data_IF_589551830084
#
_entry.id   IF_589551830084
#
_cell.length_a   1.000
_cell.length_b   1.000
_cell.length_c   1.000
_cell.angle_alpha   90.00
_cell.angle_beta   90.00
_cell.angle_gamma   90.00
#
_symmetry.space_group_name_H-M   'P 1'
#
loop_
_entity.id
_entity.type
_entity.pdbx_description
1 polymer ?
#
# COMPACT_ATOMS: atom_id res chain seq x y z
N UNK A 1 8.29 -39.91 -23.66
CA UNK A 1 9.20 -38.84 -24.25
C UNK A 1 8.79 -37.62 -25.22
N UNK A 2 8.09 -38.40 -26.47
CA UNK A 2 6.75 -37.55 -27.18
C UNK A 2 5.93 -36.75 -26.46
N UNK A 3 5.59 -37.37 -25.69
CA UNK A 3 3.96 -36.30 -24.91
C UNK A 3 4.80 -35.51 -23.94
N UNK A 4 6.37 -36.06 -23.32
CA UNK A 4 6.52 -35.01 -22.62
C UNK A 4 7.00 -33.64 -23.03
N UNK A 5 7.52 -33.90 -24.07
CA UNK A 5 7.96 -32.68 -24.68
C UNK A 5 7.16 -31.87 -25.55
N UNK A 6 5.82 -32.58 -26.17
CA UNK A 6 4.79 -31.31 -26.61
C UNK A 6 4.13 -31.25 -25.18
N UNK A 7 3.68 -31.59 -23.94
CA UNK A 7 3.50 -31.24 -22.95
C UNK A 7 4.19 -29.49 -22.33
N UNK A 8 5.40 -29.63 -22.63
CA UNK A 8 6.93 -28.56 -22.43
C UNK A 8 6.41 -27.81 -23.53
N UNK A 9 6.10 -27.98 -24.93
CA UNK A 9 5.57 -26.33 -25.71
C UNK A 9 4.45 -26.63 -25.39
N UNK A 10 3.44 -27.19 -25.18
CA UNK A 10 2.58 -26.55 -24.67
C UNK A 10 2.26 -25.46 -23.25
N UNK A 11 2.86 -26.07 -22.35
CA UNK A 11 3.41 -25.14 -21.28
C UNK A 11 3.65 -23.84 -21.21
N UNK A 12 4.96 -24.01 -22.58
CA UNK A 12 5.43 -22.75 -23.19
C UNK A 12 4.39 -21.81 -23.96
N UNK A 13 3.71 -22.19 -24.56
CA UNK A 13 3.24 -21.41 -25.36
C UNK A 13 1.76 -21.06 -24.37
N UNK A 14 1.39 -21.52 -22.93
CA UNK A 14 0.81 -21.15 -22.08
C UNK A 14 0.95 -19.69 -21.37
N UNK A 15 2.57 -19.59 -20.82
CA UNK A 15 3.01 -18.85 -20.62
C UNK A 15 3.06 -17.73 -21.55
N UNK A 16 3.33 -17.99 -22.91
CA UNK A 16 3.62 -16.61 -23.85
C UNK A 16 2.07 -15.97 -24.20
N UNK A 17 0.90 -16.69 -24.12
CA UNK A 17 -0.67 -16.07 -23.51
C UNK A 17 -1.09 -15.46 -22.29
N UNK A 18 -0.68 -14.49 -22.06
CA UNK A 18 -0.91 -13.91 -20.83
C UNK A 18 -1.69 -13.79 -20.00
N UNK A 19 -2.27 -14.92 -19.50
CA UNK A 19 -4.13 -15.01 -19.41
C UNK A 19 -3.94 -14.77 -17.96
N UNK A 20 -2.92 -14.80 -16.99
CA UNK A 20 -2.97 -14.13 -16.13
C UNK A 20 -2.88 -12.82 -15.63
N UNK A 21 -2.24 -12.02 -16.62
CA UNK A 21 -2.10 -10.77 -16.23
C UNK A 21 -3.43 -9.65 -15.90
N UNK A 22 -4.52 -10.16 -16.07
CA UNK A 22 -5.72 -9.47 -15.92
C UNK A 22 -6.29 -10.27 -14.93
N UNK A 23 -5.94 -11.54 -14.17
CA UNK A 23 -6.80 -12.22 -12.95
C UNK A 23 -6.11 -11.70 -11.92
N UNK A 24 -7.21 -10.89 -11.12
CA UNK A 24 -6.86 -10.31 -9.92
C UNK A 24 -6.47 -11.93 -8.78
N UNK A 25 -5.47 -12.52 -8.54
CA UNK A 25 -5.29 -12.87 -7.28
C UNK A 25 -5.52 -12.46 -5.62
N UNK A 26 -7.21 -12.96 -5.20
CA UNK A 26 -7.13 -12.08 -3.77
C UNK A 26 -6.34 -12.32 -2.72
N UNK A 27 -5.87 -11.70 -2.38
CA UNK A 27 -5.47 -11.90 -1.04
C UNK A 27 -3.81 -12.12 -0.20
N UNK A 28 -2.80 -11.25 -1.24
CA UNK A 28 -1.62 -11.28 -0.88
C UNK A 28 -1.29 -9.44 -0.92
N UNK A 29 -2.04 -8.85 -1.46
CA UNK A 29 -2.05 -7.28 -2.12
C UNK A 29 -3.11 -6.39 -1.03
N UNK A 30 -2.48 -6.17 0.40
CA UNK A 30 -3.48 -5.04 0.92
C UNK A 30 -2.00 -3.89 1.02
N UNK A 31 -2.42 -3.12 -0.04
CA UNK A 31 -2.03 -2.09 -0.21
C UNK A 31 -2.82 -1.49 -1.45
N UNK A 32 -3.99 -0.92 -1.29
CA UNK A 32 -4.83 0.48 -1.82
C UNK A 32 -3.48 1.91 -1.50
N UNK A 33 -3.18 1.97 -3.29
CA UNK A 33 -2.98 2.79 -3.91
C UNK A 33 -2.01 2.32 -5.46
N UNK A 34 -3.34 3.16 -6.35
CA UNK A 34 -2.78 3.87 -7.24
C UNK A 34 -1.62 3.30 -8.42
N UNK A 35 -1.90 2.87 -9.66
CA UNK A 35 -1.78 2.93 -10.52
C UNK A 35 -0.42 3.58 -11.01
N UNK A 36 0.87 3.72 -10.35
CA UNK A 36 1.55 4.20 -10.52
C UNK A 36 2.62 2.92 -10.47
N UNK A 37 3.43 2.55 -11.33
CA UNK A 37 4.65 1.62 -11.44
C UNK A 37 5.53 2.42 -10.71
N UNK A 38 5.77 1.98 -9.33
CA UNK A 38 6.76 2.45 -8.53
C UNK A 38 7.78 1.68 -9.28
N UNK A 39 9.17 2.86 -9.49
CA UNK A 39 10.47 2.84 -9.70
C UNK A 39 11.04 3.23 -8.46
N UNK A 40 12.52 2.02 -8.37
CA UNK A 40 13.19 2.68 -7.14
C UNK A 40 14.64 2.64 -7.72
N UNK A 41 15.23 2.80 -7.15
CA UNK A 41 17.03 3.25 -7.44
C UNK A 41 17.96 2.68 -6.45
N UNK A 42 18.88 1.95 -7.08
CA UNK A 42 20.05 1.52 -6.23
C UNK A 42 21.58 1.98 -6.80
N UNK A 43 21.97 1.92 -5.90
CA UNK A 43 23.86 2.10 -5.97
C UNK A 43 24.20 1.00 -7.30
N UNK A 44 24.63 1.51 -8.56
CA UNK A 44 24.84 0.90 -9.42
C UNK A 44 26.64 0.03 -9.30
N UNK A 45 26.70 -1.02 -9.37
CA UNK A 45 27.88 -1.94 -9.28
C UNK A 45 28.26 -2.66 -10.42
N UNK A 46 27.68 -2.18 -11.71
CA UNK A 46 27.90 -3.28 -12.96
C UNK A 46 27.84 -1.79 -14.36
N UNK A 47 28.48 -0.34 -13.95
CA UNK A 47 28.23 0.45 -14.97
C UNK A 47 29.94 0.37 -15.69
N UNK A 48 29.73 -0.06 -16.89
CA UNK A 48 30.62 -0.38 -17.73
C UNK A 48 30.98 0.90 -18.77
N UNK A 49 31.11 2.28 -18.32
CA UNK A 49 31.45 3.63 -19.15
C UNK A 49 30.49 3.41 -20.04
N UNK A 50 28.78 2.99 -20.59
CA UNK A 50 28.12 3.69 -21.41
C UNK A 50 27.01 3.79 -20.79
N UNK A 51 26.35 5.13 -21.43
CA UNK A 51 25.08 5.44 -20.83
C UNK A 51 23.92 4.84 -21.08
N UNK A 52 23.43 4.12 -20.32
CA UNK A 52 21.92 2.82 -20.44
C UNK A 52 20.81 3.66 -19.75
N UNK A 53 19.75 4.06 -20.22
CA UNK A 53 18.54 4.12 -19.74
C UNK A 53 18.11 4.04 -18.22
N UNK A 54 18.54 2.74 -18.25
CA UNK A 54 18.46 2.50 -16.45
C UNK A 54 19.57 2.94 -15.30
N UNK A 55 20.54 3.59 -16.41
CA UNK A 55 21.47 4.55 -15.33
C UNK A 55 21.63 5.64 -15.18
N UNK A 56 21.73 6.18 -14.06
CA UNK A 56 21.43 7.50 -13.56
C UNK A 56 22.21 8.16 -12.83
N UNK A 57 22.71 9.20 -12.89
CA UNK A 57 23.66 10.16 -11.40
C UNK A 57 22.29 10.98 -10.70
N UNK A 58 22.27 10.19 -9.21
CA UNK A 58 21.80 10.86 -8.29
C UNK A 58 22.42 11.68 -6.88
N UNK A 59 22.56 12.78 -6.96
CA UNK A 59 23.46 13.69 -6.01
C UNK A 59 23.27 15.07 -5.63
N UNK A 60 23.26 15.30 -4.85
CA UNK A 60 23.15 16.97 -4.14
C UNK A 60 23.51 18.04 -5.25
N UNK A 61 22.68 19.11 -5.52
CA UNK A 61 22.34 19.83 -6.82
C UNK A 61 23.77 20.38 -6.37
N UNK A 62 24.59 21.23 -5.07
CA UNK A 62 25.60 21.40 -4.89
C UNK A 62 26.97 20.55 -5.86
N UNK A 63 26.56 19.17 -5.53
CA UNK A 63 27.76 18.07 -6.06
C UNK A 63 27.58 18.65 -7.48
N UNK A 64 26.48 18.46 -8.38
CA UNK A 64 26.29 18.39 -9.52
C UNK A 64 26.47 19.67 -10.83
N UNK A 65 26.26 20.50 -9.49
CA UNK A 65 26.75 22.35 -10.05
C UNK A 65 28.25 22.64 -10.28
N UNK A 66 28.88 21.66 -9.59
CA UNK A 66 30.15 21.86 -9.68
C UNK A 66 30.64 21.41 -10.80
N UNK A 67 29.76 20.11 -11.44
CA UNK A 67 30.29 19.34 -12.49
C UNK A 67 29.14 20.19 -13.74
N UNK A 68 28.93 21.47 -13.88
CA UNK A 68 27.98 21.75 -14.72
C UNK A 68 28.47 21.61 -16.11
N UNK A 69 29.78 21.66 -16.51
CA UNK A 69 30.08 21.76 -18.39
C UNK A 69 29.84 20.89 -19.14
N UNK A 70 29.24 19.57 -18.19
CA UNK A 70 28.92 18.20 -18.91
C UNK A 70 27.87 17.45 -18.82
N UNK A 71 27.25 17.97 -17.78
CA UNK A 71 25.45 17.26 -17.12
C UNK A 71 24.63 17.91 -18.10
N UNK A 72 24.04 16.52 -18.63
CA UNK A 72 22.76 16.62 -19.09
C UNK A 72 21.35 16.50 -18.57
N UNK A 73 20.71 16.91 -18.83
CA UNK A 73 19.38 16.84 -18.14
C UNK A 73 18.58 15.68 -18.18
N UNK A 74 18.44 14.61 -17.61
CA UNK A 74 17.41 13.64 -17.40
C UNK A 74 16.31 13.43 -18.37
N UNK A 75 15.47 14.10 -18.07
CA UNK A 75 14.36 14.42 -18.94
C UNK A 75 14.24 14.46 -20.10
N UNK A 76 15.21 15.29 -20.55
CA UNK A 76 15.48 16.20 -22.09
C UNK A 76 16.44 15.52 -22.83
N UNK A 77 17.25 15.38 -21.90
CA UNK A 77 18.91 15.38 -22.28
C UNK A 77 20.08 16.61 -22.85
N UNK A 78 19.09 17.65 -22.69
CA UNK A 78 19.57 18.87 -23.37
C UNK A 78 20.75 19.28 -22.07
N UNK A 79 21.94 20.42 -22.06
CA UNK A 79 22.97 21.05 -21.06
C UNK A 79 22.11 22.41 -20.70
N UNK A 80 22.94 22.72 -19.55
CA UNK A 80 22.25 23.62 -19.02
C UNK A 80 21.10 24.08 -17.54
N UNK A 81 20.62 22.87 -17.67
CA UNK A 81 19.50 22.81 -15.94
C UNK A 81 19.69 21.19 -15.69
N UNK A 82 18.47 21.41 -14.64
CA UNK A 82 18.51 19.71 -13.75
C UNK A 82 17.24 19.42 -14.10
N UNK A 83 16.80 18.30 -14.15
CA UNK A 83 15.79 17.62 -14.32
C UNK A 83 14.65 17.95 -13.60
N UNK A 84 14.77 18.00 -12.72
CA UNK A 84 13.40 18.74 -11.67
C UNK A 84 12.77 20.27 -12.02
N UNK A 85 13.74 20.81 -12.97
CA UNK A 85 13.52 22.14 -13.43
C UNK A 85 13.47 22.01 -14.91
N UNK A 86 13.43 20.99 -15.56
CA UNK A 86 13.36 20.87 -16.86
C UNK A 86 11.85 21.72 -17.38
N UNK A 87 11.98 22.78 -18.24
CA UNK A 87 11.12 23.41 -19.15
C UNK A 87 10.67 23.04 -20.60
N UNK A 88 11.86 22.15 -21.41
CA UNK A 88 11.49 21.61 -22.06
C UNK A 88 10.25 21.14 -22.90
N UNK A 89 9.47 21.50 -23.85
CA UNK A 89 8.48 20.82 -24.16
C UNK A 89 8.66 19.37 -25.10
N UNK A 90 9.74 18.88 -25.55
CA UNK A 90 10.12 18.06 -25.35
C UNK A 90 11.29 16.54 -25.09
N UNK A 91 9.98 16.78 -23.26
CA UNK A 91 10.38 15.67 -22.70
C UNK A 91 10.37 13.92 -23.42
N UNK A 92 11.42 13.10 -22.67
CA UNK A 92 10.96 11.48 -22.56
C UNK A 92 9.96 11.27 -21.52
N UNK A 93 8.70 11.08 -22.04
CA UNK A 93 7.27 10.85 -21.07
C UNK A 93 7.98 9.35 -20.07
N UNK A 94 8.90 8.45 -20.38
CA UNK A 94 9.10 7.69 -20.06
C UNK A 94 10.45 7.73 -18.56
N UNK A 95 11.22 8.86 -18.91
CA UNK A 95 12.03 9.34 -18.13
C UNK A 95 11.01 10.44 -16.81
N UNK A 96 10.16 10.35 -16.97
CA UNK A 96 9.86 11.74 -16.62
C UNK A 96 9.12 11.34 -15.41
N UNK A 97 7.98 9.72 -16.25
CA UNK A 97 7.47 9.07 -14.96
C UNK A 97 8.45 8.34 -14.18
N UNK A 98 9.59 8.23 -14.35
CA UNK A 98 10.77 7.23 -13.45
C UNK A 98 10.95 8.67 -12.34
N UNK A 99 11.34 9.76 -12.77
CA UNK A 99 11.76 11.09 -11.84
C UNK A 99 10.15 11.06 -11.06
N UNK A 100 8.69 11.09 -11.26
CA UNK A 100 8.27 11.58 -10.35
C UNK A 100 7.53 10.11 -9.43
N UNK A 101 8.41 9.40 -9.98
CA UNK A 101 8.39 7.85 -9.12
C UNK A 101 9.12 7.62 -7.86
N UNK A 102 10.42 8.53 -8.32
CA UNK A 102 11.85 8.40 -7.06
C UNK A 102 11.51 9.81 -6.30
N UNK A 103 10.84 9.69 -4.91
CA UNK A 103 10.76 10.12 -4.19
C UNK A 103 11.54 11.12 -3.54
N UNK A 104 12.53 11.69 -4.02
CA UNK A 104 13.57 12.48 -4.12
C UNK A 104 13.53 13.89 -3.14
N UNK A 105 14.40 13.77 -2.20
CA UNK A 105 14.27 15.44 -0.85
C UNK A 105 14.62 16.52 -1.98
N UNK A 106 14.07 17.90 -2.23
CA UNK A 106 14.39 19.08 -2.65
C UNK A 106 15.71 19.49 -2.79
N UNK A 107 16.89 18.95 -2.05
CA UNK A 107 18.40 19.42 -2.60
C UNK A 107 18.59 18.24 -3.48
N UNK A 108 18.31 17.12 -4.05
CA UNK A 108 19.25 15.51 -4.37
C UNK A 108 18.56 16.20 -5.96
N UNK A 109 19.09 15.98 -6.86
CA UNK A 109 18.63 16.04 -8.54
C UNK A 109 19.19 14.87 -9.03
N UNK A 110 18.83 14.77 -10.31
CA UNK A 110 19.11 13.55 -10.95
C UNK A 110 19.28 14.11 -12.58
N UNK A 111 20.61 13.84 -13.03
CA UNK A 111 21.39 13.76 -14.30
C UNK A 111 21.71 12.71 -14.98
N UNK A 112 21.73 13.08 -16.47
CA UNK A 112 21.87 11.31 -17.42
C UNK A 112 23.57 11.40 -17.04
N UNK A 113 24.02 10.26 -17.35
CA UNK A 113 25.19 9.82 -17.05
C UNK A 113 26.01 10.18 -18.65
N UNK A 114 27.75 10.54 -18.99
CA UNK A 114 27.67 10.36 -20.02
C UNK A 114 28.66 9.51 -20.61
N UNK A 115 29.49 9.60 -21.57
CA UNK A 115 29.99 8.26 -22.09
C UNK A 115 31.87 8.41 -21.09
N UNK A 116 32.29 7.21 -20.80
CA UNK A 116 33.90 7.08 -20.05
C UNK A 116 33.70 7.70 -19.19
N UNK A 117 32.95 7.37 -17.96
CA UNK A 117 33.46 8.42 -16.54
C UNK A 117 33.56 7.35 -15.46
N UNK A 118 34.84 7.69 -15.13
CA UNK A 118 35.80 7.01 -13.92
C UNK A 118 35.03 7.16 -12.64
N UNK A 119 34.19 7.97 -12.42
CA UNK A 119 32.99 8.22 -11.30
C UNK A 119 32.14 7.32 -11.08
N UNK A 120 32.41 6.39 -10.68
CA UNK A 120 30.95 4.97 -10.35
C UNK A 120 30.18 5.36 -8.89
N UNK A 121 30.25 6.05 -8.16
CA UNK A 121 30.11 6.21 -6.65
C UNK A 121 28.72 6.56 -6.72
N UNK A 122 28.35 7.66 -7.74
CA UNK A 122 27.33 8.44 -7.75
C UNK A 122 26.07 8.23 -9.16
N UNK A 123 26.58 6.74 -9.23
CA UNK A 123 25.61 6.34 -10.65
C UNK A 123 24.70 5.07 -9.61
N UNK A 124 23.19 5.18 -10.27
CA UNK A 124 22.18 4.33 -9.39
C UNK A 124 21.62 3.46 -10.93
N UNK A 125 21.19 2.40 -10.62
CA UNK A 125 20.69 2.09 -11.28
C UNK A 125 19.01 1.64 -11.10
N UNK A 126 18.01 2.30 -11.96
CA UNK A 126 16.93 2.55 -12.03
C UNK A 126 15.96 1.26 -12.39
N UNK A 127 14.90 0.90 -11.68
CA UNK A 127 13.82 0.16 -12.09
C UNK A 127 12.42 -0.75 -11.49
N UNK A 128 11.54 -1.30 -11.98
CA UNK A 128 10.52 -1.47 -11.06
C UNK A 128 10.27 -2.77 -9.76
N UNK A 129 11.21 -3.22 -9.87
CA UNK A 129 11.72 -3.88 -9.25
C UNK A 129 12.44 -4.06 -7.65
N UNK A 130 12.35 -2.59 -7.55
CA UNK A 130 13.94 -2.31 -6.44
C UNK A 130 12.87 -1.74 -5.63
N UNK A 131 13.15 -2.13 -4.52
CA UNK A 131 12.52 -1.93 -3.37
C UNK A 131 13.03 -0.29 -3.16
N UNK A 132 12.04 0.43 -2.67
CA UNK A 132 12.40 1.86 -2.62
C UNK A 132 14.03 2.31 -1.53
N UNK A 133 14.75 2.81 -2.19
CA UNK A 133 16.17 3.00 -1.33
C UNK A 133 15.69 4.42 -0.99
N UNK A 134 15.39 4.71 0.44
CA UNK A 134 15.87 6.23 1.15
C UNK A 134 16.61 6.80 0.53
N UNK A 135 16.84 8.04 0.19
CA UNK A 135 17.83 8.73 0.38
C UNK A 135 18.15 9.30 1.49
N UNK A 136 18.08 8.51 2.85
CA UNK A 136 18.62 9.64 3.28
C UNK A 136 20.06 10.85 3.40
N UNK A 137 20.09 11.88 3.94
CA UNK A 137 20.92 12.34 3.76
C UNK A 137 22.25 12.58 4.18
N UNK A 138 22.47 11.92 5.14
CA UNK A 138 23.45 11.02 5.93
C UNK A 138 24.23 9.91 4.61
N UNK A 139 24.12 9.69 3.56
CA UNK A 139 24.38 8.79 2.54
C UNK A 139 24.90 9.58 1.53
N UNK A 140 25.23 10.84 1.36
CA UNK A 140 25.45 11.67 0.57
C UNK A 140 26.11 12.66 0.97
N UNK A 141 27.05 12.39 2.19
CA UNK A 141 27.97 12.90 2.90
C UNK A 141 29.79 12.94 2.21
N UNK A 142 29.33 13.60 0.82
CA UNK A 142 30.99 13.78 0.20
C UNK A 142 32.07 14.85 0.96
N UNK A 143 32.01 14.42 2.45
CA UNK A 143 32.83 15.85 2.73
C UNK A 143 34.13 14.88 3.17
N UNK A 144 35.02 14.98 2.28
CA UNK A 144 36.34 14.44 2.29
C UNK A 144 37.23 14.55 1.01
N UNK A 145 37.43 15.08 0.02
CA UNK A 145 38.14 15.26 -1.33
C UNK A 145 38.51 16.89 -1.24
N UNK A 146 38.66 17.46 -0.92
CA UNK A 146 40.07 18.89 -0.99
C UNK A 146 40.98 18.17 -0.38
N UNK A 147 41.71 17.91 -2.01
CA UNK A 147 43.32 18.09 -1.35
C UNK A 147 44.01 19.12 -0.55
N UNK A 148 43.57 19.49 0.40
CA UNK A 148 44.62 20.32 1.13
C UNK A 148 45.48 19.79 1.19
N UNK A 149 47.19 19.92 0.88
CA UNK A 149 48.40 19.71 1.56
C UNK A 149 48.44 20.61 2.57
N UNK A 150 48.29 19.98 3.68
CA UNK A 150 48.89 20.49 4.91
C UNK A 150 49.83 19.41 5.37
N UNK A 151 51.28 19.98 5.65
CA UNK A 151 52.74 19.31 5.83
C UNK A 151 51.66 18.48 7.55
N UNK A 152 51.54 17.32 7.34
CA UNK A 152 51.33 17.25 8.97
C UNK A 152 52.41 16.31 9.01
N UNK A 153 52.98 17.05 10.86
CA UNK A 153 54.38 16.05 11.04
C UNK A 153 53.32 14.93 11.19
N UNK A 154 53.96 13.59 10.79
CA UNK A 154 53.63 11.87 10.84
C UNK A 154 53.17 11.48 12.36
N UNK A 155 52.15 12.36 12.80
CA UNK A 155 51.19 11.51 13.92
C UNK A 155 50.78 10.63 13.63
N UNK A 156 51.30 9.57 14.53
CA UNK A 156 50.59 8.13 14.16
C UNK A 156 48.79 8.31 14.53
N UNK A 157 47.82 7.87 13.45
CA UNK A 157 46.41 7.91 13.80
C UNK A 157 46.20 7.09 14.60
N UNK A 158 47.14 6.02 15.38
CA UNK A 158 46.24 5.56 16.52
C UNK A 158 47.49 5.60 17.46
N UNK A 159 47.12 5.83 18.87
CA UNK A 159 48.17 5.59 20.28
C UNK A 159 47.58 4.15 20.55
N UNK A 160 48.79 3.36 20.49
CA UNK A 160 48.20 1.61 21.02
C UNK A 160 49.31 1.40 22.15
N UNK A 161 48.85 0.90 22.90
CA UNK A 161 49.40 0.57 24.56
C UNK A 161 49.15 -1.09 24.68
N UNK A 162 50.58 -1.72 25.27
CA UNK A 162 50.44 -2.83 25.20
C UNK A 162 51.64 -3.21 24.35
N UNK A 163 51.96 -4.33 24.77
CA UNK A 163 52.83 -5.67 24.14
C UNK A 163 51.95 -6.32 23.31
N UNK A 164 52.42 -6.65 22.06
CA UNK A 164 51.66 -7.35 21.13
C UNK A 164 51.99 -8.77 21.86
N UNK A 165 51.03 -9.19 22.20
CA UNK A 165 50.27 -10.86 22.88
C UNK A 165 49.89 -11.85 21.90
N UNK A 166 50.29 -12.93 21.30
CA UNK A 166 49.59 -13.74 20.36
C UNK A 166 47.96 -13.74 20.09
N UNK A 167 47.28 -13.93 21.23
CA UNK A 167 45.76 -13.37 20.96
C UNK A 167 45.16 -12.23 21.57
N UNK A 168 45.76 -11.29 22.35
CA UNK A 168 45.06 -9.83 22.45
C UNK A 168 45.62 -8.53 21.57
N UNK A 169 44.41 -8.06 21.44
CA UNK A 169 45.08 -6.65 20.87
C UNK A 169 45.35 -5.55 21.32
N UNK A 170 46.21 -4.67 20.87
CA UNK A 170 46.59 -3.81 21.88
C UNK A 170 45.74 -2.21 22.00
N UNK A 171 45.57 -1.78 22.94
CA UNK A 171 44.94 -0.81 23.87
C UNK A 171 44.78 0.41 23.47
N UNK A 172 43.47 1.06 22.46
CA UNK A 172 43.43 1.99 22.09
C UNK A 172 43.33 3.08 22.88
N UNK A 173 43.88 4.12 22.91
CA UNK A 173 44.23 5.15 24.05
C UNK A 173 44.15 6.40 23.55
N UNK A 174 43.90 7.69 24.37
CA UNK A 174 43.49 8.70 23.87
C UNK A 174 45.51 9.32 23.49
N UNK A 175 45.85 10.44 23.19
CA UNK A 175 47.13 11.05 22.98
C UNK A 175 47.42 10.89 24.36
N UNK A 176 46.46 12.29 25.04
CA UNK A 176 46.83 12.60 26.74
C UNK A 176 47.20 11.40 27.34
N UNK A 177 46.39 10.14 26.97
CA UNK A 177 46.68 8.79 27.82
C UNK A 177 47.73 8.25 27.88
N UNK A 178 48.09 8.34 26.52
CA UNK A 178 49.48 7.55 25.45
C UNK A 178 50.81 8.08 25.45
N UNK A 179 50.94 9.41 25.99
CA UNK A 179 52.22 10.65 26.95
C UNK A 179 51.71 10.61 28.24
N UNK A 180 50.94 10.04 29.13
CA UNK A 180 50.55 10.18 30.60
C UNK A 180 51.76 9.50 30.98
N UNK A 181 51.98 10.08 32.09
CA UNK A 181 53.03 9.76 33.34
C UNK A 181 52.13 8.97 34.07
N UNK A 182 51.71 8.60 34.09
CA UNK A 182 50.14 7.96 35.01
C UNK A 182 50.61 7.40 36.60
N UNK A 183 49.64 8.10 37.35
CA UNK A 183 49.71 8.13 38.80
C UNK A 183 48.45 7.78 39.13
N UNK A 184 48.70 6.20 39.65
CA UNK A 184 47.64 5.21 39.85
C UNK A 184 47.22 5.28 41.51
N UNK A 185 46.03 5.55 41.73
CA UNK A 185 45.50 5.35 42.93
C UNK A 185 44.27 3.88 42.62
N UNK A 186 43.85 4.03 43.60
CA UNK A 186 43.22 2.09 43.83
C UNK A 186 41.59 2.14 44.81
N UNK A 187 41.95 3.20 45.71
CA UNK A 187 40.72 3.38 46.62
C UNK A 187 39.52 4.23 46.08
N UNK A 188 38.99 4.09 44.97
CA UNK A 188 38.40 5.01 44.10
C UNK A 188 36.83 3.89 44.41
N UNK A 189 35.18 4.78 44.86
CA UNK A 189 34.41 3.62 45.88
C UNK A 189 33.73 3.69 44.61
N UNK A 190 33.14 4.35 43.70
CA UNK A 190 32.48 4.28 42.73
C UNK A 190 32.55 3.56 40.91
N UNK A 191 31.78 2.76 40.89
CA UNK A 191 31.82 1.70 39.86
C UNK A 191 32.08 2.80 38.69
N UNK A 192 33.85 2.18 38.05
CA UNK A 192 33.63 2.52 36.74
C UNK A 192 33.83 1.40 35.70
N UNK A 193 33.74 1.85 34.49
CA UNK A 193 34.31 0.97 33.50
C UNK A 193 35.65 0.92 33.02
N UNK A 194 35.90 -0.29 32.89
CA UNK A 194 37.36 -0.56 32.48
C UNK A 194 37.57 -0.18 31.17
N UNK A 195 38.80 0.76 30.54
CA UNK A 195 38.75 0.62 29.03
C UNK A 195 39.12 -0.39 28.42
N UNK A 196 40.00 -1.32 28.77
CA UNK A 196 40.33 -2.47 27.81
C UNK A 196 38.63 -3.64 27.81
N UNK A 197 38.64 -3.19 28.98
CA UNK A 197 37.32 -4.91 28.74
C UNK A 197 35.62 -4.62 28.55
N UNK A 198 35.98 -2.81 29.16
CA UNK A 198 34.61 -2.32 29.71
C UNK A 198 33.47 -2.64 30.73
N UNK A 199 34.40 -3.84 31.64
CA UNK A 199 33.83 -4.65 32.59
C UNK A 199 33.22 -3.28 33.81
N UNK A 200 32.81 -3.56 35.03
CA UNK A 200 32.21 -2.99 35.78
C UNK A 200 33.62 -3.20 36.70
N UNK A 201 34.53 -2.25 36.81
CA UNK A 201 35.61 -2.63 38.02
C UNK A 201 35.49 -2.30 39.67
N UNK A 202 35.17 -3.10 40.45
CA UNK A 202 34.77 -2.90 41.43
C UNK A 202 36.06 -2.23 42.75
N UNK A 203 35.87 -2.00 43.74
CA UNK A 203 36.44 -1.26 44.90
C UNK A 203 37.51 -2.68 45.17
N UNK A 204 38.75 -2.23 44.90
CA UNK A 204 39.79 -3.07 44.77
C UNK A 204 40.57 -3.78 43.71
N UNK A 205 39.83 -3.76 42.87
CA UNK A 205 40.25 -4.58 41.64
C UNK A 205 40.48 -3.79 40.45
N UNK A 206 40.51 -2.43 40.21
CA UNK A 206 41.22 -1.59 39.38
C UNK A 206 42.20 -0.69 40.03
N UNK A 207 42.47 0.06 38.60
CA UNK A 207 44.17 1.12 38.76
C UNK A 207 43.00 2.66 38.10
N UNK A 208 43.00 3.39 38.88
CA UNK A 208 42.63 4.45 37.93
C UNK A 208 43.89 6.15 38.09
N UNK A 209 43.45 6.60 36.81
CA UNK A 209 44.95 7.73 36.79
C UNK A 209 44.61 8.73 37.06
N UNK A 210 44.87 9.43 38.14
CA UNK A 210 44.51 11.09 38.55
C UNK A 210 44.57 12.05 37.40
N UNK A 211 45.68 11.90 36.21
CA UNK A 211 46.20 12.53 35.20
C UNK A 211 45.66 12.48 33.80
N UNK A 212 45.10 11.53 33.78
CA UNK A 212 44.35 11.48 32.16
C UNK A 212 42.86 10.50 32.31
N UNK A 213 42.23 10.20 33.37
CA UNK A 213 41.32 9.36 34.35
C UNK A 213 41.05 7.80 33.55
N UNK A 214 42.08 7.73 33.41
CA UNK A 214 42.65 5.98 32.60
C UNK A 214 42.27 5.07 33.55
N UNK A 215 41.04 4.50 33.72
CA UNK A 215 40.32 3.07 34.07
C UNK A 215 40.91 1.64 34.02
N UNK A 216 41.63 0.98 34.32
CA UNK A 216 41.67 -0.23 34.08
C UNK A 216 41.54 -1.08 35.13
N UNK A 217 40.62 -2.47 34.82
CA UNK A 217 40.87 -3.60 35.99
C UNK A 217 41.93 -4.27 36.72
N UNK A 218 41.94 -4.96 37.44
CA UNK A 218 42.86 -6.25 38.21
C UNK A 218 42.95 -7.40 36.80
N UNK A 219 41.70 -7.57 35.76
CA UNK A 219 42.56 -9.01 35.03
C UNK A 219 43.26 -8.13 33.81
N UNK A 220 43.21 -6.72 33.44
CA UNK A 220 43.36 -6.02 32.29
C UNK A 220 44.90 -5.34 32.56
N UNK A 221 45.55 -4.86 33.76
CA UNK A 221 46.15 -4.08 34.10
C UNK A 221 47.35 -5.45 33.79
N UNK A 222 47.83 -6.83 34.27
CA UNK A 222 48.54 -7.35 33.67
C UNK A 222 49.56 -7.26 32.08
N UNK A 223 48.18 -7.16 31.56
CA UNK A 223 48.74 -7.44 29.94
C UNK A 223 49.10 -5.92 29.63
N UNK A 224 48.60 -4.87 29.81
CA UNK A 224 48.88 -3.22 29.12
C UNK A 224 49.60 -2.48 30.36
N UNK A 225 49.88 -2.82 31.34
CA UNK A 225 50.34 -1.93 32.23
C UNK A 225 51.04 -3.20 33.44
N UNK A 226 51.88 -3.55 32.79
CA UNK A 226 52.74 -5.00 33.68
C UNK A 226 53.50 -4.23 34.71
N UNK A 227 54.09 -3.04 35.23
CA UNK A 227 54.94 -2.52 35.61
C UNK A 227 54.66 -1.85 37.34
N UNK A 228 52.84 -1.87 37.52
CA UNK A 228 52.25 -1.86 38.52
C UNK A 228 51.29 -2.78 38.98
N UNK A 229 51.56 -3.62 40.10
CA UNK A 229 50.69 -4.31 40.55
C UNK A 229 49.58 -3.89 41.26
N UNK A 230 48.38 -4.57 40.97
CA UNK A 230 47.01 -4.07 42.40
C UNK A 230 47.19 -5.17 43.19
N UNK A 231 47.31 -4.95 44.21
CA UNK A 231 47.60 -6.33 45.22
C UNK A 231 46.15 -6.26 45.49
N UNK A 232 45.52 -7.23 45.20
CA UNK A 232 44.25 -7.56 45.55
C UNK A 232 43.77 -7.82 47.26
N UNK A 233 42.91 -6.89 47.58
CA UNK A 233 42.35 -7.19 49.22
C UNK A 233 41.96 -8.80 48.84
N UNK A 234 42.68 -9.71 49.77
CA UNK A 234 42.42 -10.79 49.79
C UNK A 234 41.08 -11.70 49.90
N UNK A 235 40.76 -12.18 48.17
CA UNK A 235 39.11 -12.70 48.13
C UNK A 235 39.07 -13.32 49.59
N UNK A 236 37.93 -13.21 50.70
CA UNK A 236 37.73 -14.35 51.15
C UNK A 236 37.07 -15.37 50.72
N UNK A 237 37.66 -16.40 50.30
CA UNK A 237 37.42 -17.86 49.43
C UNK A 237 36.28 -18.55 50.58
N UNK A 238 35.57 -18.09 49.89
CA UNK A 238 34.17 -18.69 50.60
C UNK A 238 34.62 -20.28 50.66
N UNK A 239 34.04 -21.06 52.05
CA UNK A 239 34.11 -22.52 52.19
C UNK A 239 33.83 -23.36 51.07
N UNK A 240 34.43 -24.39 50.67
CA UNK A 240 33.46 -25.28 49.20
C UNK A 240 32.53 -26.07 50.20
N UNK A 241 31.01 -25.41 49.42
CA UNK A 241 30.03 -26.41 50.35
C UNK A 241 30.15 -27.52 49.54
N UNK A 242 29.77 -28.97 50.61
CA UNK A 242 29.63 -30.36 51.00
C UNK A 242 28.74 -30.54 50.09
N UNK A 243 28.83 -30.70 48.58
CA UNK A 243 27.43 -31.36 47.96
C UNK A 243 27.16 -32.72 48.27
N UNK A 244 26.07 -33.27 49.26
CA UNK A 244 25.39 -34.52 49.72
C UNK A 244 24.81 -35.14 48.43
N UNK A 245 25.05 -35.60 47.44
CA UNK A 245 25.10 -36.81 46.55
C UNK A 245 24.48 -37.77 46.81
N UNK A 246 24.01 -38.21 48.16
CA UNK A 246 23.25 -39.16 48.39
C UNK A 246 21.61 -38.63 48.51
N UNK A 247 21.55 -37.82 48.75
CA UNK A 247 20.42 -36.94 48.84
C UNK A 247 19.63 -36.60 47.30
N UNK A 248 20.54 -35.96 46.89
CA UNK A 248 20.06 -35.60 45.42
C UNK A 248 19.39 -36.66 44.35
N UNK A 249 20.90 -37.75 44.48
CA UNK A 249 19.91 -39.15 44.11
C UNK A 249 19.25 -39.61 44.66
N UNK A 250 18.81 -39.78 45.44
CA UNK A 250 17.36 -40.46 46.64
C UNK A 250 16.16 -38.98 46.09
N UNK A 251 16.50 -38.34 45.66
CA UNK A 251 15.33 -37.19 45.20
C UNK A 251 14.98 -37.08 44.18
N UNK A 252 16.00 -37.52 43.26
CA UNK A 252 15.91 -37.22 41.32
C UNK A 252 15.06 -39.16 41.21
N UNK A 253 15.80 -40.02 42.07
CA UNK A 253 15.05 -41.60 42.17
C UNK A 253 13.54 -41.14 42.11
N UNK A 254 13.05 -40.66 43.36
CA UNK A 254 11.76 -40.34 44.02
C UNK A 254 10.81 -39.86 42.32
N UNK A 255 11.48 -38.54 42.02
CA UNK A 255 11.22 -37.75 40.99
C UNK A 255 10.82 -38.50 39.61
N UNK A 256 11.75 -39.40 39.37
CA UNK A 256 11.64 -40.50 38.25
C UNK A 256 10.24 -41.70 38.16
N UNK A 257 10.49 -41.97 39.75
CA UNK A 257 9.33 -42.72 40.04
C UNK A 257 7.69 -42.66 39.68
N UNK A 258 7.71 -41.15 40.31
CA UNK A 258 6.75 -40.19 40.25
C UNK A 258 6.11 -40.29 38.75
N UNK A 259 7.33 -39.79 37.97
CA UNK A 259 6.65 -39.24 36.90
C UNK A 259 6.52 -41.21 35.83
N UNK A 260 7.01 -41.81 35.98
CA UNK A 260 6.63 -43.25 35.53
C UNK A 260 5.01 -43.53 35.87
N UNK A 261 4.86 -43.52 37.25
CA UNK A 261 3.63 -43.63 37.50
C UNK A 261 2.37 -42.68 36.79
N UNK A 262 2.66 -41.61 36.64
CA UNK A 262 2.21 -40.68 35.84
C UNK A 262 2.00 -40.95 34.44
N UNK A 263 3.20 -41.37 33.47
CA UNK A 263 3.28 -42.15 32.52
C UNK A 263 2.11 -43.57 32.24
N UNK A 264 2.38 -44.54 33.47
CA UNK A 264 1.35 -45.47 33.27
C UNK A 264 -0.35 -44.97 33.45
N UNK A 265 -0.75 -44.21 34.54
CA UNK A 265 -1.67 -43.74 34.69
C UNK A 265 -2.49 -43.20 32.88
N UNK A 266 -1.79 -42.58 32.24
CA UNK A 266 -1.81 -41.70 30.97
C UNK A 266 -2.02 -42.88 29.83
N UNK A 267 -1.52 -43.55 30.09
CA UNK A 267 -1.37 -44.76 28.94
C UNK A 267 -3.08 -45.67 29.11
N UNK A 268 -3.29 -45.42 30.33
CA UNK A 268 -4.15 -46.49 30.78
C UNK A 268 -5.43 -45.70 30.16
N UNK A 269 -5.32 -44.29 30.47
CA UNK A 269 -6.37 -43.35 29.86
C UNK A 269 -6.35 -42.77 28.45
N UNK A 270 -5.50 -43.22 27.97
CA UNK A 270 -5.02 -43.49 26.66
C UNK A 270 -5.57 -44.53 25.66
N UNK A 271 -5.80 -46.08 26.32
CA UNK A 271 -6.32 -46.95 26.25
C UNK A 271 -7.80 -46.78 25.96
N UNK A 272 -8.57 -46.16 27.05
CA UNK A 272 -9.71 -46.39 27.61
C UNK A 272 -10.46 -45.37 26.63
N UNK A 273 -9.85 -43.81 25.82
CA UNK A 273 -10.11 -43.08 24.86
C UNK A 273 -10.26 -43.73 23.79
N UNK A 274 -9.11 -44.79 23.07
CA UNK A 274 -8.97 -45.65 21.69
C UNK A 274 -10.30 -46.30 22.12
N UNK A 275 -10.82 -47.20 23.23
CA UNK A 275 -11.65 -47.92 23.03
C UNK A 275 -12.75 -47.13 23.15
N UNK A 276 -13.17 -45.91 23.40
CA UNK A 276 -14.76 -45.12 23.45
C UNK A 276 -14.69 -44.68 21.55
N UNK A 277 -13.12 -44.48 21.45
CA UNK A 277 -13.55 -44.13 19.52
C UNK A 277 -13.29 -44.87 18.78
N UNK A 278 -13.21 -46.04 19.04
CA UNK A 278 -13.65 -47.27 18.39
C UNK A 278 -14.75 -47.97 18.38
N UNK A 279 -15.51 -47.81 19.84
CA UNK A 279 -16.91 -47.95 19.68
C UNK A 279 -17.92 -47.08 19.04
N UNK A 280 -17.27 -45.69 18.97
CA UNK A 280 -18.29 -44.73 18.28
C UNK A 280 -17.85 -44.51 17.05
N UNK A 281 -17.25 -45.13 16.59
CA UNK A 281 -16.79 -45.27 15.10
C UNK A 281 -18.10 -46.62 14.50
N UNK A 282 -17.82 -47.93 15.02
CA UNK A 282 -19.03 -49.15 14.83
C UNK A 282 -20.29 -48.31 14.74
N UNK A 283 -20.51 -47.56 15.85
CA UNK A 283 -22.16 -47.04 15.73
C UNK A 283 -22.47 -45.72 14.48
N UNK A 284 -21.11 -45.12 14.12
CA UNK A 284 -21.74 -44.48 12.73
C UNK A 284 -21.37 -45.30 11.70
N UNK A 285 -20.73 -46.22 11.53
CA UNK A 285 -20.38 -47.12 10.64
C UNK A 285 -21.97 -47.58 10.60
N UNK A 286 -23.20 -48.46 11.42
CA UNK A 286 -23.82 -48.64 11.47
C UNK A 286 -25.30 -47.79 11.14
N UNK A 287 -25.20 -46.69 11.84
CA UNK A 287 -25.80 -45.56 10.89
C UNK A 287 -25.57 -45.09 9.54
N UNK A 288 -24.49 -45.32 8.68
CA UNK A 288 -23.86 -44.90 7.52
C UNK A 288 -24.47 -46.42 6.82
N UNK A 289 -24.69 -47.53 7.20
CA UNK A 289 -25.44 -48.24 6.73
C UNK A 289 -26.92 -48.62 6.28
N UNK A 290 -27.49 -48.04 7.51
CA UNK A 290 -28.72 -48.08 7.98
C UNK A 290 -29.34 -46.51 6.80
N UNK A 291 -28.81 -46.04 6.73
CA UNK A 291 -28.89 -44.55 5.87
C UNK A 291 -29.10 -44.67 4.23
N UNK A 292 -27.90 -45.74 4.35
CA UNK A 292 -27.74 -46.39 2.62
C UNK A 292 -28.94 -47.45 2.40
N UNK A 293 -29.66 -48.01 2.85
CA UNK A 293 -30.58 -48.89 2.84
C UNK A 293 -32.10 -48.64 2.84
N UNK A 294 -32.28 -47.16 3.20
CA UNK A 294 -33.80 -46.07 2.80
C UNK A 294 -33.38 -45.71 1.62
N UNK A 295 -33.70 -46.63 0.49
CA UNK A 295 -34.39 -46.37 -0.71
C UNK A 295 -34.76 -44.85 -1.15
N UNK A 296 -34.15 -43.83 -1.83
CA UNK A 296 -35.37 -43.03 -2.20
C UNK A 296 -36.85 -43.36 -2.63
N UNK A 297 -37.75 -42.64 -2.21
CA UNK A 297 -38.95 -43.32 -2.45
C UNK A 297 -38.73 -42.93 -3.96
N UNK A 298 -39.87 -43.83 -4.72
CA UNK A 298 -39.69 -43.53 -6.20
C UNK A 298 -40.86 -42.43 -6.58
N UNK A 299 -41.54 -41.73 -5.27
CA UNK A 299 -42.20 -40.94 -5.74
C UNK A 299 -41.21 -39.37 -5.97
N UNK A 300 -40.05 -39.44 -5.19
CA UNK A 300 -39.08 -38.48 -5.48
C UNK A 300 -38.38 -38.95 -7.05
N UNK A 301 -38.26 -39.99 -7.33
CA UNK A 301 -37.31 -39.78 -8.80
C UNK A 301 -38.52 -39.80 -9.64
N UNK A 302 -39.30 -39.51 -9.50
CA UNK A 302 -40.72 -39.45 -10.69
C UNK A 302 -40.91 -37.82 -10.50
N UNK A 303 -40.59 -37.56 -9.24
CA UNK A 303 -40.91 -35.72 -8.71
C UNK A 303 -39.48 -35.05 -9.73
N UNK A 304 -38.57 -35.89 -9.66
CA UNK A 304 -36.90 -35.15 -10.14
C UNK A 304 -37.19 -35.41 -11.90
N UNK A 305 -37.33 -36.44 -12.15
CA UNK A 305 -37.98 -36.60 -13.73
C UNK A 305 -38.87 -35.87 -14.08
N UNK A 306 -40.00 -35.38 -13.81
CA UNK A 306 -41.15 -34.48 -14.04
C UNK A 306 -40.59 -32.76 -13.89
N UNK A 307 -39.70 -32.62 -12.86
CA UNK A 307 -38.77 -31.03 -12.76
C UNK A 307 -37.79 -31.07 -14.18
N UNK A 308 -37.16 -32.23 -14.31
CA UNK A 308 -36.25 -32.41 -15.67
C UNK A 308 -36.81 -31.96 -16.72
N UNK A 309 -38.16 -32.46 -16.65
CA UNK A 309 -38.72 -32.37 -18.37
C UNK A 309 -39.50 -30.98 -18.04
N UNK A 310 -39.61 -30.60 -17.38
CA UNK A 310 -40.31 -29.43 -16.83
C UNK A 310 -39.28 -28.28 -17.33
N UNK A 311 -37.62 -28.09 -16.84
CA UNK A 311 -36.70 -27.36 -17.18
C UNK A 311 -36.53 -27.39 -18.86
N UNK A 312 -36.30 -29.02 -19.31
CA UNK A 312 -36.16 -28.68 -20.49
C UNK A 312 -36.96 -27.98 -21.41
N UNK A 313 -38.62 -28.10 -21.11
CA UNK A 313 -39.39 -27.07 -21.87
C UNK A 313 -39.19 -25.45 -21.42
N UNK A 314 -39.11 -25.36 -20.55
CA UNK A 314 -38.85 -24.13 -20.21
C UNK A 314 -37.55 -23.47 -21.13
N UNK A 315 -36.48 -24.17 -20.92
CA UNK A 315 -35.40 -23.97 -21.91
C UNK A 315 -35.79 -23.36 -23.61
N UNK A 316 -36.51 -24.61 -24.25
CA UNK A 316 -37.17 -24.34 -25.49
C UNK A 316 -37.59 -23.25 -25.25
N UNK A 317 -38.65 -22.73 -24.58
CA UNK A 317 -39.58 -22.04 -24.42
C UNK A 317 -38.55 -20.24 -24.68
N UNK A 318 -37.64 -20.47 -23.69
CA UNK A 318 -36.32 -19.49 -23.37
C UNK A 318 -35.85 -19.16 -25.07
N UNK A 319 -35.29 -20.36 -25.83
CA UNK A 319 -34.54 -20.38 -26.76
C UNK A 319 -35.46 -19.53 -27.96
N UNK A 320 -36.56 -19.83 -28.38
CA UNK A 320 -37.86 -19.67 -28.84
C UNK A 320 -38.36 -17.94 -28.67
N UNK A 321 -38.57 -17.55 -27.40
CA UNK A 321 -38.43 -15.80 -27.07
C UNK A 321 -37.16 -15.29 -27.09
N UNK A 322 -36.20 -15.91 -27.51
CA UNK A 322 -34.86 -15.53 -27.98
C UNK A 322 -34.80 -14.78 -29.16
N UNK A 323 -35.46 -16.19 -30.01
CA UNK A 323 -35.26 -15.81 -31.73
C UNK A 323 -36.41 -14.59 -32.07
N UNK A 324 -37.30 -14.64 -31.32
CA UNK A 324 -38.31 -13.77 -31.54
C UNK A 324 -37.94 -12.62 -31.33
N UNK A 325 -37.05 -12.12 -30.10
CA UNK A 325 -35.98 -10.89 -30.11
C UNK A 325 -35.63 -10.65 -30.41
N UNK A 326 -34.65 -11.23 -31.46
CA UNK A 326 -33.63 -10.87 -32.27
C UNK A 326 -34.58 -10.82 -33.56
N UNK A 327 -35.73 -11.53 -34.03
CA UNK A 327 -36.63 -10.73 -35.46
C UNK A 327 -36.92 -9.61 -35.32
N UNK A 328 -37.64 -8.82 -34.26
CA UNK A 328 -38.11 -7.48 -34.03
C UNK A 328 -36.96 -6.72 -33.79
N UNK A 329 -36.32 -6.91 -32.66
CA UNK A 329 -34.27 -6.06 -33.26
C UNK A 329 -34.18 -5.84 -35.16
N UNK A 330 -34.04 -6.59 -35.51
CA UNK A 330 -34.15 -6.62 -37.04
C UNK A 330 -34.90 -5.94 -37.56
N UNK A 331 -36.61 -6.10 -37.25
CA UNK A 331 -37.51 -5.26 -37.77
C UNK A 331 -37.23 -3.87 -37.50
N UNK A 332 -37.37 -3.37 -36.29
CA UNK A 332 -37.11 -2.15 -35.44
C UNK A 332 -35.68 -1.58 -35.84
N UNK A 333 -34.94 -1.90 -36.43
CA UNK A 333 -33.54 -2.04 -37.69
C UNK A 333 -33.58 -1.42 -38.25
N UNK A 334 -34.27 -1.95 -39.49
CA UNK A 334 -34.49 -1.89 -40.87
C UNK A 334 -35.91 -0.65 -40.67
N UNK A 335 -37.34 -0.75 -39.83
CA UNK A 335 -37.88 0.34 -39.44
C UNK A 335 -37.00 1.76 -39.22
N UNK A 336 -36.05 1.99 -38.37
CA UNK A 336 -35.13 2.61 -38.21
C UNK A 336 -34.19 3.51 -39.49
N UNK A 337 -34.12 2.29 -40.30
CA UNK A 337 -33.08 2.99 -41.32
C UNK A 337 -34.06 3.45 -42.36
N UNK A 338 -35.20 3.39 -42.39
CA UNK A 338 -36.25 3.80 -43.57
C UNK A 338 -36.59 5.61 -42.65
N UNK A 339 -36.66 5.00 -41.40
CA UNK A 339 -36.83 6.87 -40.80
C UNK A 339 -36.00 7.52 -40.91
N UNK A 340 -35.04 7.23 -40.60
CA UNK A 340 -33.52 7.72 -41.70
C UNK A 340 -33.31 8.18 -42.82
N UNK A 341 -33.83 7.47 -43.41
CA UNK A 341 -33.96 8.38 -45.33
C UNK A 341 -34.75 9.38 -45.32
N UNK A 342 -36.51 9.05 -44.74
CA UNK A 342 -37.07 9.78 -44.44
C UNK A 342 -37.22 11.54 -43.61
N UNK A 343 -36.09 11.26 -42.41
CA UNK A 343 -35.52 12.58 -42.19
C UNK A 343 -35.14 13.92 -43.54
N UNK A 344 -36.25 14.94 -43.48
CA UNK A 344 -36.12 15.57 -44.42
C UNK A 344 -34.61 16.50 -43.57
N UNK A 345 -33.64 16.54 -45.06
CA UNK A 345 -32.60 17.74 -44.86
C UNK A 345 -33.06 18.78 -43.41
N UNK A 346 -32.07 19.16 -42.25
CA UNK A 346 -32.31 20.09 -41.97
C UNK A 346 -32.24 21.36 -42.32
N UNK A 347 -32.00 21.76 -43.93
CA UNK A 347 -32.22 22.99 -44.38
C UNK A 347 -33.31 23.53 -44.74
N UNK A 348 -34.46 22.19 -45.43
CA UNK A 348 -35.69 22.13 -45.61
C UNK A 348 -36.43 22.82 -45.00
N UNK A 349 -36.01 21.53 -43.46
CA UNK A 349 -37.03 22.05 -42.45
C UNK A 349 -36.89 23.38 -41.53
N UNK A 350 -35.79 23.87 -41.70
CA UNK A 350 -35.27 25.58 -41.54
C UNK A 350 -35.63 26.11 -42.16
N UNK A 351 -36.48 26.31 -43.47
CA UNK A 351 -36.99 26.87 -44.64
C UNK A 351 -38.55 26.50 -44.65
N UNK A 352 -39.10 26.04 -44.23
CA UNK A 352 -40.57 25.25 -43.73
C UNK A 352 -40.84 26.07 -42.28
N UNK A 353 -39.73 26.21 -41.51
CA UNK A 353 -40.07 26.93 -40.22
C UNK A 353 -39.92 28.69 -40.29
N UNK A 354 -39.05 29.00 -41.23
CA UNK A 354 -38.81 30.53 -41.28
C UNK A 354 -40.39 30.79 -42.31
N UNK A 355 -40.63 29.77 -43.12
CA UNK A 355 -41.75 30.29 -44.00
C UNK A 355 -43.30 30.52 -43.57
N UNK A 356 -43.32 28.97 -42.17
CA UNK A 356 -44.40 29.33 -41.25
C UNK A 356 -44.25 30.52 -40.04
N UNK A 357 -43.26 31.20 -39.86
CA UNK A 357 -42.64 32.27 -38.92
C UNK A 357 -43.22 33.67 -39.61
N UNK A 358 -42.83 33.79 -41.42
CA UNK A 358 -43.74 34.74 -42.07
C UNK A 358 -45.54 34.48 -41.71
N UNK A 359 -45.35 33.60 -42.52
CA UNK A 359 -47.34 33.32 -42.81
C UNK A 359 -47.75 33.70 -41.24
N UNK A 360 -47.27 33.44 -40.04
CA UNK A 360 -48.19 33.54 -38.65
C UNK A 360 -47.67 34.96 -38.37
N UNK A 361 -46.54 35.57 -39.22
CA UNK A 361 -46.78 37.41 -38.55
C UNK A 361 -47.79 38.14 -39.99
N UNK A 362 -48.06 37.53 -40.95
CA UNK A 362 -48.99 37.96 -41.75
C UNK A 362 -50.56 37.70 -41.68
N UNK A 363 -50.66 36.20 -40.91
CA UNK A 363 -51.71 35.98 -40.03
C UNK A 363 -52.23 36.91 -38.67
N UNK A 364 -50.89 37.36 -37.95
CA UNK A 364 -51.28 38.50 -36.94
C UNK A 364 -51.26 39.94 -37.02
N UNK A 365 -50.98 40.49 -38.11
CA UNK A 365 -51.18 41.53 -39.14
C UNK A 365 -52.37 41.69 -39.21
N UNK A 366 -53.01 40.63 -40.35
CA UNK A 366 -54.58 40.16 -40.75
C UNK A 366 -55.07 40.66 -39.67
N UNK A 367 -54.98 39.96 -38.79
CA UNK A 367 -55.80 39.58 -37.61
C UNK A 367 -55.74 41.33 -36.57
N UNK A 368 -54.97 42.10 -36.56
CA UNK A 368 -54.95 43.40 -36.25
C UNK A 368 -55.93 44.09 -36.69
N UNK A 369 -55.62 44.20 -38.50
CA UNK A 369 -56.43 45.00 -38.91
C UNK A 369 -58.15 44.61 -38.76
N UNK A 370 -58.28 43.00 -39.27
CA UNK A 370 -59.43 42.97 -38.65
C UNK A 370 -60.26 43.55 -37.03
N UNK A 371 -59.02 43.13 -36.58
CA UNK A 371 -59.80 43.58 -35.19
C UNK A 371 -59.91 45.07 -35.13
N UNK A 372 -59.22 46.06 -35.85
CA UNK A 372 -59.10 47.46 -35.87
C UNK A 372 -60.30 47.87 -36.85
N UNK A 373 -60.51 46.82 -38.03
CA UNK A 373 -61.76 47.38 -38.79
C UNK A 373 -63.18 46.81 -37.88
N UNK A 374 -62.65 45.94 -37.24
CA UNK A 374 -64.46 45.44 -36.33
C UNK A 374 -64.72 46.57 -35.45
N UNK A 375 -63.45 47.27 -34.89
CA UNK A 375 -63.68 48.67 -33.97
C UNK A 375 -64.60 49.74 -34.86
N UNK A 376 -63.63 49.86 -35.77
CA UNK A 376 -64.34 50.79 -36.66
C UNK A 376 -66.02 50.80 -36.60
N UNK A 377 -66.01 49.40 -37.36
CA UNK A 377 -67.33 48.90 -37.65
C UNK A 377 -68.41 49.18 -36.38
N UNK A 378 -68.01 48.97 -34.84
CA UNK A 378 -68.19 48.68 -33.62
C UNK A 378 -68.65 50.50 -33.44
N UNK A 379 -67.71 51.38 -34.12
CA UNK A 379 -68.22 52.99 -33.75
C UNK A 379 -69.10 53.63 -34.72
N UNK A 380 -69.33 52.85 -35.68
CA UNK A 380 -70.63 53.52 -36.78
C UNK A 380 -71.70 52.43 -36.93
N UNK A 381 -71.92 51.85 -35.50
CA UNK A 381 -73.16 51.41 -35.61
C UNK A 381 -73.46 50.85 -34.13
N UNK A 382 -74.64 51.69 -33.31
CA UNK A 382 -75.64 52.03 -32.19
C UNK A 382 -76.28 50.52 -32.74
N UNK A 383 -76.93 49.50 -30.81
CA UNK A 383 -77.22 48.85 -30.75
C UNK A 383 -76.94 47.11 -30.72
N UNK A 384 -77.44 46.52 -29.62
CA UNK A 384 -76.81 45.77 -28.66
C UNK A 384 -77.22 44.55 -28.36
N UNK A 385 -76.29 43.61 -27.45
CA UNK A 385 -77.00 42.55 -26.72
C UNK A 385 -76.78 41.08 -27.30
N UNK A 386 -76.07 40.21 -26.18
CA UNK A 386 -76.17 38.85 -26.12
C UNK A 386 -75.66 37.90 -27.20
N UNK A 387 -74.89 36.64 -27.21
CA UNK A 387 -74.63 35.53 -26.18
C UNK A 387 -73.96 34.79 -25.97
N UNK A 388 -73.73 34.10 -25.25
CA UNK A 388 -73.14 32.72 -24.90
C UNK A 388 -72.91 31.87 -26.25
N UNK A 389 -71.71 31.15 -26.28
CA UNK A 389 -71.48 29.86 -26.78
C UNK A 389 -70.60 29.29 -25.51
N UNK A 390 -70.68 28.02 -25.01
CA UNK A 390 -69.98 27.20 -24.45
C UNK A 390 -68.51 26.07 -25.21
N UNK A 391 -68.05 26.02 -24.57
CA UNK A 391 -66.88 24.90 -24.85
C UNK A 391 -65.72 24.97 -23.68
N UNK A 392 -66.13 23.53 -22.92
CA UNK A 392 -65.88 22.58 -22.62
C UNK A 392 -64.18 22.31 -23.08
N UNK A 393 -62.72 22.55 -22.06
CA UNK A 393 -62.46 21.39 -21.94
C UNK A 393 -61.81 21.02 -21.12
N UNK A 394 -61.90 19.57 -20.25
CA UNK A 394 -61.62 18.81 -18.83
C UNK A 394 -60.26 18.42 -19.12
N UNK A 395 -59.03 19.03 -18.32
CA UNK A 395 -57.94 18.53 -18.03
C UNK A 395 -57.40 18.78 -16.51
N UNK A 396 -57.27 16.94 -15.81
CA UNK A 396 -56.24 16.98 -15.15
C UNK A 396 -55.39 17.97 -14.34
N UNK A 397 -55.97 18.48 -12.50
CA UNK A 397 -55.08 19.03 -11.78
C UNK A 397 -53.90 17.70 -11.26
N UNK A 398 -52.84 17.78 -11.99
CA UNK A 398 -51.55 16.78 -11.14
C UNK A 398 -51.36 17.99 -10.04
N UNK A 399 -51.45 16.78 -9.20
CA UNK A 399 -50.68 17.26 -7.54
C UNK A 399 -49.34 17.53 -8.05
N UNK A 400 -48.91 18.91 -7.87
CA UNK A 400 -47.12 18.83 -7.84
C UNK A 400 -47.06 18.52 -6.40
N UNK A 401 -46.92 17.26 -5.72
CA UNK A 401 -46.39 17.33 -4.94
C UNK A 401 -44.90 17.70 -4.59
N UNK A 402 -44.51 18.99 -4.00
CA UNK A 402 -43.05 19.58 -3.94
C UNK A 402 -42.07 17.91 -3.39
N UNK A 403 -41.39 18.14 -4.51
CA UNK A 403 -40.03 17.09 -3.68
C UNK A 403 -39.16 17.30 -2.94
N UNK A 404 -40.08 16.37 -1.75
CA UNK A 404 -39.11 16.23 -0.31
C UNK A 404 -38.33 16.02 -0.28
N UNK A 405 -37.23 16.34 0.06
CA UNK A 405 -35.74 16.14 -0.10
C UNK A 405 -35.84 15.05 1.19
N UNK A 406 -35.32 13.76 0.30
CA UNK A 406 -35.27 12.42 1.27
C UNK A 406 -34.16 12.39 2.10
N UNK A 407 -33.95 13.25 2.93
CA UNK A 407 -32.68 13.31 3.98
C UNK A 407 -33.01 13.59 5.38
N UNK A 408 -33.07 13.10 6.30
CA UNK A 408 -33.04 13.23 7.43
C UNK A 408 -32.68 14.55 8.34
N UNK A 409 -33.10 15.21 8.81
CA UNK A 409 -31.92 16.60 9.24
C UNK A 409 -31.96 16.38 10.79
N UNK A 410 -31.03 15.68 11.84
CA UNK A 410 -31.17 15.78 12.91
C UNK A 410 -30.19 16.94 13.34
N UNK A 411 -30.98 17.75 14.75
CA UNK A 411 -29.97 18.67 15.53
C UNK A 411 -29.41 17.72 16.90
N UNK A 412 -27.88 17.62 16.66
CA UNK A 412 -26.71 17.50 17.33
C UNK A 412 -26.22 18.30 18.22
N UNK A 413 -25.59 18.27 19.06
CA UNK A 413 -24.87 18.92 20.49
C UNK A 413 -23.90 18.15 20.79
N UNK A 414 -22.65 19.06 20.06
CA UNK A 414 -21.31 18.48 20.59
C UNK A 414 -21.02 19.11 21.84
N UNK A 415 -20.08 18.31 22.65
CA UNK A 415 -19.82 18.99 23.76
C UNK A 415 -18.07 18.54 23.83
N UNK A 416 -17.58 19.85 23.74
CA UNK A 416 -16.03 19.99 23.79
C UNK A 416 -15.38 20.83 24.71
N UNK A 417 -15.09 20.56 25.87
CA UNK A 417 -14.07 21.16 26.65
C UNK A 417 -15.24 21.92 27.40
N UNK A 418 -16.40 21.10 27.86
CA UNK A 418 -17.24 21.63 28.64
C UNK A 418 -18.14 22.85 27.88
N UNK A 419 -18.29 22.87 27.05
CA UNK A 419 -18.91 23.66 25.64
C UNK A 419 -20.01 23.13 25.09
N UNK A 420 -20.92 22.85 24.93
CA UNK A 420 -22.43 22.34 23.97
C UNK A 420 -22.28 23.33 23.04
N UNK A 421 -21.77 22.42 21.75
CA UNK A 421 -22.26 23.60 20.22
C UNK A 421 -23.44 22.39 19.50
N UNK A 422 -24.57 23.32 19.73
CA UNK A 422 -25.56 22.31 18.28
C UNK A 422 -25.34 22.62 16.91
N UNK A 423 -25.33 21.62 16.32
CA UNK A 423 -24.79 21.56 14.78
C UNK A 423 -26.03 20.73 14.56
N UNK A 424 -25.93 20.74 12.80
CA UNK A 424 -27.17 20.27 12.05
C UNK A 424 -26.50 18.90 11.21
N UNK A 425 -26.94 17.73 11.51
CA UNK A 425 -26.43 16.49 10.98
C UNK A 425 -27.36 16.37 9.81
N UNK A 426 -27.17 15.85 8.50
CA UNK A 426 -28.05 14.79 8.00
C UNK A 426 -27.38 13.52 7.70
N UNK A 427 -28.42 13.11 8.32
CA UNK A 427 -28.54 11.34 8.65
C UNK A 427 -29.24 10.56 6.87
N UNK A 428 -27.71 9.87 6.05
CA UNK A 428 -28.41 9.38 4.72
C UNK A 428 -28.36 7.48 5.10
N UNK A 429 -29.48 7.12 4.79
CA UNK A 429 -29.65 6.00 5.12
C UNK A 429 -30.10 4.76 4.06
N UNK A 430 -29.33 5.70 2.73
CA UNK A 430 -28.82 5.30 1.31
C UNK A 430 -30.15 4.46 0.95
N UNK A 431 -31.49 4.37 1.73
CA UNK A 431 -32.38 3.57 0.79
C UNK A 431 -33.21 5.07 -0.25
N UNK A 432 -33.80 4.35 -0.84
CA UNK A 432 -34.51 5.17 -2.30
C UNK A 432 -35.51 5.89 -1.91
N UNK A 433 -35.96 5.32 -0.53
CA UNK A 433 -37.15 5.86 0.28
C UNK A 433 -36.71 5.61 1.83
N UNK A 434 -36.72 6.94 2.50
CA UNK A 434 -36.63 6.98 4.18
C UNK A 434 -38.06 6.60 4.44
N UNK A 435 -37.64 5.89 5.50
CA UNK A 435 -39.54 4.98 6.62
C UNK A 435 -39.30 5.46 7.49
N UNK A 436 -38.23 6.42 7.80
CA UNK A 436 -38.17 6.82 9.62
C UNK A 436 -38.72 8.22 9.81
N UNK A 437 -40.08 8.45 10.61
CA UNK A 437 -40.71 9.68 10.67
C UNK A 437 -39.97 10.11 11.90
N UNK A 438 -39.89 11.60 11.67
CA UNK A 438 -39.38 12.22 12.56
C UNK A 438 -39.81 12.13 14.30
N UNK A 439 -40.73 11.29 14.51
CA UNK A 439 -41.75 10.89 15.83
C UNK A 439 -41.02 9.53 16.24
N UNK A 440 -40.11 8.70 15.91
CA UNK A 440 -39.57 7.63 15.88
C UNK A 440 -38.25 7.63 16.72
N UNK A 441 -37.00 9.09 16.38
CA UNK A 441 -35.86 9.57 17.08
C UNK A 441 -36.16 10.14 18.11
N UNK A 442 -35.84 9.34 19.55
CA UNK A 442 -35.91 9.98 20.87
C UNK A 442 -35.12 11.13 21.38
#
# INVERSE_FOLDING_TARGET
MKEICQEAVFQNQLKKLGFCRNTPVHGIYEREKTHRRRYGARKSTSYNGKPHKTHVRIAKRKHLALRKKDCKCYACGEIGHFASECRNPRKIMERVAILDSLELGDEIDVVSVGFDEDDVSDIYSVGEEIEDYQFQNEDLEDFKNYEVYMMTIDEPNDYLVGEPSDWRSKLRVSRQQYYCQHIWKFDEIHPTRCLACRNEAMKGDRMDCLKCELTICSLCQPHYYKKEKILPEKIKTRAPKVIDWKKIAIDQHAALKARDQIEESLREELEQALQQVRHYKGKAEEIKEETLVTEVPEEVVREMENLRLSNELLEKLREDDLKRIEELECELRAERGVRALLTVPKEQHEQIMEELLKVKEKFRSAQTEATQLKEQLKASSEVPSESQILALDEECVINTVRAKNNLLNIKIALEVNGKKVPLNGILDTGAAVSVCSEEIIP
#
